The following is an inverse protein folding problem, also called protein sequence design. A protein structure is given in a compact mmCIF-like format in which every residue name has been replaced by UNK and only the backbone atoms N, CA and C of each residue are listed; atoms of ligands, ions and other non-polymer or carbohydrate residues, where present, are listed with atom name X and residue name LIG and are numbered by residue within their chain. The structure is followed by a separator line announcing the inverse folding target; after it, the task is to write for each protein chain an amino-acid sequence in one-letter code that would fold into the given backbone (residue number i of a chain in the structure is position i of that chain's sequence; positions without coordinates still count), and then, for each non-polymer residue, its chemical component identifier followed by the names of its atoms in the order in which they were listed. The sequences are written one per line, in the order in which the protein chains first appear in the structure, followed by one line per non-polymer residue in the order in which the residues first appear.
data_IF_621235946072
#
_entry.id   IF_621235946072
#
_cell.length_a   1.000
_cell.length_b   1.000
_cell.length_c   1.000
_cell.angle_alpha   90.00
_cell.angle_beta   90.00
_cell.angle_gamma   90.00
#
_symmetry.space_group_name_H-M   'P 1'
#
loop_
_entity.id
_entity.type
_entity.pdbx_description
1 polymer ?
#
# COMPACT_ATOMS: atom_id res chain seq x y z
N UNK A 1 18.59 13.75 0.20
CA UNK A 1 16.71 12.88 0.10
C UNK A 1 16.84 11.43 1.11
N UNK A 2 16.20 11.24 1.86
CA UNK A 2 16.34 9.42 2.39
C UNK A 2 15.41 9.03 1.41
N UNK A 3 16.77 8.29 0.78
CA UNK A 3 15.79 6.69 -0.27
C UNK A 3 16.44 5.32 1.17
N UNK A 4 15.35 4.63 0.47
CA UNK A 4 15.53 3.32 1.38
C UNK A 4 16.28 2.24 0.34
N UNK A 5 17.26 1.92 1.48
CA UNK A 5 18.64 1.03 0.93
C UNK A 5 18.00 -0.25 1.08
N UNK A 6 18.45 -1.46 1.07
CA UNK A 6 18.11 -2.61 0.59
C UNK A 6 17.66 -3.13 1.78
N UNK A 7 18.52 -3.07 2.79
CA UNK A 7 18.46 -3.31 4.22
C UNK A 7 17.31 -3.15 5.23
N UNK A 8 16.91 -2.18 4.54
CA UNK A 8 15.74 -1.21 5.76
C UNK A 8 14.49 -1.92 4.86
N UNK A 9 14.14 -2.92 3.70
CA UNK A 9 13.37 -3.52 3.34
C UNK A 9 12.49 -4.46 4.28
N UNK A 10 13.38 -4.73 5.28
CA UNK A 10 12.88 -5.73 6.39
C UNK A 10 12.98 -5.19 7.74
N UNK A 11 12.95 -4.16 7.84
CA UNK A 11 13.73 -3.58 9.04
C UNK A 11 12.47 -3.03 10.10
N UNK A 12 11.48 -3.68 10.11
CA UNK A 12 9.93 -3.54 10.92
C UNK A 12 8.76 -4.49 10.55
N UNK A 13 7.46 -4.22 10.98
CA UNK A 13 6.45 -4.95 10.65
C UNK A 13 5.30 -4.31 10.27
N UNK A 14 5.55 -2.98 9.12
CA UNK A 14 4.62 -1.53 8.50
C UNK A 14 4.46 -1.66 7.22
N UNK A 15 3.61 -2.44 6.50
CA UNK A 15 3.99 -2.58 5.45
C UNK A 15 3.63 -1.43 4.65
N UNK A 16 4.50 -1.46 3.58
CA UNK A 16 4.20 -0.12 2.98
C UNK A 16 4.53 -0.30 1.17
N UNK A 17 3.01 -0.30 0.34
CA UNK A 17 2.89 -0.50 -1.03
C UNK A 17 3.42 0.66 -1.63
N UNK A 18 5.41 0.67 -1.89
CA UNK A 18 6.05 1.69 -2.68
C UNK A 18 5.47 1.64 -4.54
N UNK A 19 4.94 1.13 -5.03
CA UNK A 19 4.55 1.25 -6.40
C UNK A 19 3.49 -0.09 -6.50
N UNK A 20 2.30 0.74 -7.54
CA UNK A 20 1.56 0.11 -8.29
C UNK A 20 0.81 0.29 -9.86
N UNK A 21 1.61 0.02 -10.39
CA UNK A 21 0.99 -0.14 -11.96
C UNK A 21 -0.13 -0.79 -12.39
N UNK A 22 -1.14 0.25 -12.77
CA UNK A 22 -2.63 -0.44 -13.19
C UNK A 22 -2.82 0.56 -14.49
N UNK A 23 -2.28 0.15 -15.04
CA UNK A 23 -2.13 1.48 -16.66
C UNK A 23 -3.39 1.29 -17.27
N UNK A 24 -4.29 -0.23 -17.11
CA UNK A 24 -5.86 -0.57 -17.80
C UNK A 24 -6.83 -0.67 -16.43
N UNK A 25 -6.64 -0.04 -15.78
CA UNK A 25 -7.53 -0.07 -14.27
C UNK A 25 -7.11 -1.38 -13.32
N UNK A 26 -8.03 -1.81 -12.80
CA UNK A 26 -8.00 -3.25 -11.56
C UNK A 26 -7.13 -2.47 -10.33
N UNK A 27 -7.23 -1.46 -10.17
CA UNK A 27 -6.46 -0.66 -8.58
C UNK A 27 -7.39 -1.20 -7.45
N UNK A 28 -8.66 -0.83 -7.10
CA UNK A 28 -9.32 -1.45 -5.77
C UNK A 28 -9.22 -3.14 -6.12
N UNK A 29 -9.20 -3.58 -6.80
CA UNK A 29 -8.99 -5.24 -6.83
C UNK A 29 -7.76 -6.02 -6.31
N UNK A 30 -6.73 -4.94 -6.68
CA UNK A 30 -5.25 -5.28 -6.43
C UNK A 30 -4.94 -4.91 -4.85
N UNK A 31 -5.56 -3.50 -4.59
CA UNK A 31 -5.83 -3.05 -3.68
C UNK A 31 -6.45 -4.52 -2.38
N UNK A 32 -7.49 -5.19 -2.65
CA UNK A 32 -8.58 -5.62 -2.24
C UNK A 32 -7.55 -7.02 -1.82
N UNK A 33 -7.23 -7.67 -3.27
CA UNK A 33 -6.26 -8.37 -2.84
C UNK A 33 -5.03 -8.88 -2.24
N UNK A 34 -4.38 -7.72 -1.98
CA UNK A 34 -3.16 -7.41 -1.17
C UNK A 34 -3.20 -7.62 0.06
N UNK A 35 -4.37 -6.99 1.21
CA UNK A 35 -5.27 -7.17 2.02
C UNK A 35 -5.82 -8.46 2.16
N UNK A 36 -6.24 -9.45 1.38
CA UNK A 36 -6.40 -10.26 1.60
C UNK A 36 -5.21 -11.40 1.67
N UNK A 37 -4.36 -11.51 0.76
CA UNK A 37 -4.15 -12.46 0.56
C UNK A 37 -1.99 -12.11 1.17
N UNK A 38 -1.34 -11.05 0.90
CA UNK A 38 -0.46 -10.75 1.33
C UNK A 38 -0.02 -9.89 2.47
N UNK A 39 -1.06 -9.28 2.90
CA UNK A 39 -1.42 -8.33 4.51
C UNK A 39 -2.59 -9.22 4.99
N UNK A 40 -2.65 -9.99 5.30
CA UNK A 40 -3.93 -10.77 6.21
C UNK A 40 -3.46 -10.08 7.40
N UNK A 41 -5.04 -9.66 7.93
CA UNK A 41 -4.94 -8.73 8.82
C UNK A 41 -4.24 -7.65 9.45
N UNK A 42 -3.35 -7.30 8.60
CA UNK A 42 -2.64 -6.36 9.02
C UNK A 42 -3.44 -5.11 7.39
N UNK A 43 -3.46 -3.62 8.20
CA UNK A 43 -3.15 -2.32 7.48
C UNK A 43 -2.08 -2.63 6.54
N UNK A 44 -1.49 -1.29 5.30
CA UNK A 44 -0.90 -1.16 4.55
C UNK A 44 -1.02 0.28 3.78
N UNK A 45 0.42 1.10 4.02
CA UNK A 45 0.21 2.17 3.58
C UNK A 45 0.65 2.37 2.24
N UNK A 46 0.26 3.44 1.75
CA UNK A 46 0.66 3.88 0.25
C UNK A 46 0.72 5.64 0.25
N UNK A 47 1.50 6.42 -0.74
CA UNK A 47 1.41 7.46 -1.07
C UNK A 47 0.68 7.40 -2.12
N UNK A 48 -0.58 8.17 -1.96
CA UNK A 48 -1.49 8.84 -3.60
C UNK A 48 -1.63 10.56 -3.84
N UNK A 49 -1.89 10.80 -4.85
CA UNK A 49 -2.34 11.93 -5.27
C UNK A 49 -4.18 12.25 -4.98
N UNK A 50 -4.10 13.14 -4.39
CA UNK A 50 -6.03 12.95 -4.01
C UNK A 50 -6.64 14.27 -5.07
N UNK A 51 -7.71 14.63 -5.47
CA UNK A 51 -7.92 15.21 -6.72
C UNK A 51 -7.70 16.37 -6.44
N UNK A 52 -7.55 17.38 -5.28
CA UNK A 52 -6.76 18.71 -5.25
C UNK A 52 -5.61 18.78 -5.88
N UNK A 53 -4.62 17.20 -6.44
CA UNK A 53 -3.15 17.29 -7.12
C UNK A 53 -2.31 17.08 -5.32
N UNK A 54 -2.64 17.13 -4.48
CA UNK A 54 -1.87 16.98 -3.25
C UNK A 54 -1.32 15.62 -3.00
N UNK A 55 -0.40 15.45 -2.24
CA UNK A 55 0.33 13.98 -1.84
C UNK A 55 -0.12 13.62 -0.58
N UNK A 56 -1.03 12.73 -0.51
CA UNK A 56 -1.55 12.36 0.91
C UNK A 56 -1.21 10.99 1.21
N UNK A 57 -0.93 10.56 2.30
CA UNK A 57 -0.80 8.88 3.14
C UNK A 57 -2.19 8.12 2.75
N UNK A 58 -2.25 7.14 2.61
CA UNK A 58 -3.64 6.44 2.74
C UNK A 58 -2.75 4.90 3.50
N UNK A 59 -3.66 5.00 4.37
CA UNK A 59 -3.91 3.58 5.10
C UNK A 59 -4.88 2.81 4.80
N UNK A 60 -4.74 1.43 4.27
CA UNK A 60 -5.83 0.48 3.40
C UNK A 60 -6.24 -0.50 4.77
N UNK A 61 -7.07 -0.63 5.07
CA UNK A 61 -7.83 -1.49 6.29
C UNK A 61 -7.48 -2.94 5.91
N UNK A 62 -7.37 -3.87 6.76
CA UNK A 62 -7.31 -5.01 6.61
C UNK A 62 -8.99 -5.42 6.32
N UNK A 63 -8.77 -6.89 5.32
CA UNK A 63 -10.20 -6.72 5.03
C UNK A 63 -11.11 -7.95 5.93
N UNK A 64 -12.10 -6.88 6.64
CA UNK A 64 -12.80 -7.68 7.53
C UNK A 64 -12.91 -8.99 7.25
N UNK A 65 -12.63 -9.68 8.64
CA UNK A 65 -13.01 -11.35 8.53
C UNK A 65 -14.12 -11.89 8.50
N UNK A 66 -14.90 -12.14 7.81
CA UNK A 66 -16.22 -13.43 7.85
C UNK A 66 -16.33 -14.20 9.05
#
# INVERSE_FOLDING_TARGET
AKKLRADEWQAGDRPWLIELVAPFGGQDEILADLAANVFPGKSFKFHTVDPDGQRVVVSYPPRAQA
#
